data_IF_836888677306
#
_entry.id   IF_836888677306
#
_cell.length_a   1.000
_cell.length_b   1.000
_cell.length_c   1.000
_cell.angle_alpha   90.00
_cell.angle_beta   90.00
_cell.angle_gamma   90.00
#
_symmetry.space_group_name_H-M   'P 1'
#
loop_
_entity.id
_entity.type
_entity.pdbx_description
1 polymer ?
#
# COMPACT_ATOMS: atom_id res chain seq x y z
N UNK A 1 -10.80 31.98 -16.69
CA UNK A 1 -10.58 31.78 -14.76
C UNK A 1 -9.71 31.01 -14.76
N UNK A 2 -9.11 31.22 -13.65
CA UNK A 2 -8.74 30.08 -13.22
C UNK A 2 -8.88 29.28 -11.77
N UNK A 3 -9.01 28.62 -11.13
CA UNK A 3 -8.92 27.70 -10.06
C UNK A 3 -7.74 28.43 -9.13
N UNK A 4 -8.18 28.17 -7.74
CA UNK A 4 -6.69 28.56 -6.72
C UNK A 4 -6.39 26.91 -6.41
N UNK A 5 -4.53 27.12 -6.34
CA UNK A 5 -4.09 25.61 -5.94
C UNK A 5 -3.92 25.48 -5.01
N UNK A 6 -4.68 24.01 -4.60
CA UNK A 6 -3.94 23.58 -3.70
C UNK A 6 -3.00 23.36 -3.01
N UNK A 7 -2.80 23.76 -1.47
CA UNK A 7 -1.49 23.88 -0.89
C UNK A 7 -1.30 23.01 0.77
N UNK A 8 -0.53 21.50 0.41
CA UNK A 8 -0.75 20.96 1.53
C UNK A 8 0.52 21.35 2.68
N UNK A 9 0.17 20.23 3.46
CA UNK A 9 0.62 20.62 4.89
C UNK A 9 1.31 19.67 5.46
N UNK A 10 2.26 19.87 6.64
CA UNK A 10 2.40 18.68 7.52
C UNK A 10 0.89 17.75 7.99
N UNK A 11 0.04 19.03 8.72
CA UNK A 11 -1.22 18.24 8.61
C UNK A 11 -2.23 17.94 7.84
N UNK A 12 -2.14 18.30 6.64
CA UNK A 12 -2.93 18.16 6.02
C UNK A 12 -2.23 17.93 4.09
N UNK A 13 -2.48 16.42 4.23
CA UNK A 13 -1.30 15.85 2.59
C UNK A 13 -2.18 16.47 1.54
N UNK A 14 -1.56 16.28 0.20
CA UNK A 14 -1.85 16.33 -0.99
C UNK A 14 -3.21 15.68 -1.08
N UNK A 15 -3.94 15.51 -2.16
CA UNK A 15 -5.13 14.19 -2.03
C UNK A 15 -4.13 14.02 -3.49
N UNK A 16 -4.47 12.38 -3.28
CA UNK A 16 -4.07 11.52 -4.43
C UNK A 16 -4.21 11.85 -6.28
N UNK A 17 -5.56 12.23 -6.22
CA UNK A 17 -6.26 13.13 -7.64
C UNK A 17 -5.29 14.13 -7.69
N UNK A 18 -4.57 15.00 -6.77
CA UNK A 18 -4.01 16.22 -6.93
C UNK A 18 -2.44 15.91 -7.82
N UNK A 19 -2.16 14.72 -6.86
CA UNK A 19 -0.58 14.57 -7.54
C UNK A 19 -0.22 14.02 -8.85
N UNK A 20 0.71 14.93 -9.48
CA UNK A 20 1.17 15.04 -10.97
C UNK A 20 1.34 13.17 -11.02
N UNK A 21 1.77 12.64 -9.96
CA UNK A 21 2.63 11.20 -10.14
C UNK A 21 1.83 10.32 -10.26
N UNK A 22 0.26 10.39 -9.78
CA UNK A 22 -0.73 9.37 -9.55
C UNK A 22 -0.78 9.01 -11.26
N UNK A 23 -1.32 9.68 -12.42
CA UNK A 23 -0.92 10.45 -13.66
C UNK A 23 -0.09 9.21 -14.21
N UNK A 24 1.14 9.26 -13.76
CA UNK A 24 2.39 8.51 -14.16
C UNK A 24 2.02 6.87 -14.82
N UNK A 25 1.98 6.82 -16.23
CA UNK A 25 2.06 6.03 -17.22
C UNK A 25 2.97 4.85 -17.57
N UNK A 26 4.12 5.64 -16.85
CA UNK A 26 5.70 5.12 -17.51
C UNK A 26 5.78 2.86 -16.74
N UNK A 27 6.35 2.44 -17.86
CA UNK A 27 6.59 0.86 -17.88
C UNK A 27 7.10 0.83 -16.45
N UNK A 28 8.00 1.49 -15.78
CA UNK A 28 8.80 1.33 -14.49
C UNK A 28 7.77 1.31 -13.47
N UNK A 29 7.05 2.52 -13.17
CA UNK A 29 5.98 2.66 -12.08
C UNK A 29 5.20 1.60 -12.05
N UNK A 30 4.68 1.25 -13.58
CA UNK A 30 3.78 -0.38 -13.32
C UNK A 30 4.06 -1.65 -12.49
N UNK A 31 5.57 -1.29 -13.08
CA UNK A 31 5.90 -3.03 -12.67
C UNK A 31 6.08 -2.45 -10.99
N UNK A 32 6.82 -1.29 -10.36
CA UNK A 32 6.99 -0.78 -9.16
C UNK A 32 5.50 -1.32 -8.24
N UNK A 33 4.63 -0.56 -8.97
CA UNK A 33 2.95 -1.04 -8.40
C UNK A 33 2.77 -2.57 -8.42
N UNK A 34 2.74 -3.06 -9.59
CA UNK A 34 2.88 -4.81 -9.63
C UNK A 34 3.16 -5.44 -8.72
N UNK A 35 4.89 -5.41 -8.01
CA UNK A 35 5.81 -5.70 -7.60
C UNK A 35 5.18 -5.27 -6.18
N UNK A 36 4.56 -4.06 -5.35
CA UNK A 36 4.21 -3.77 -4.33
C UNK A 36 2.79 -4.59 -4.42
N UNK A 37 1.97 -5.01 -4.83
CA UNK A 37 0.61 -5.52 -4.96
C UNK A 37 1.13 -7.44 -5.11
N UNK A 38 2.07 -7.65 -5.49
CA UNK A 38 2.39 -9.02 -5.60
C UNK A 38 2.74 -9.54 -3.93
N UNK A 39 3.58 -8.88 -3.50
CA UNK A 39 3.75 -9.04 -1.88
C UNK A 39 2.56 -8.36 -1.21
N UNK A 40 1.85 -7.57 -1.40
CA UNK A 40 0.73 -7.37 -0.40
C UNK A 40 0.11 -8.82 -0.86
N UNK A 41 -0.37 -9.29 -1.67
CA UNK A 41 -0.97 -10.78 -2.10
C UNK A 41 -0.60 -11.70 -1.51
N UNK A 42 0.59 -11.60 -1.15
CA UNK A 42 0.92 -12.71 -0.44
C UNK A 42 1.05 -12.78 0.75
N UNK A 43 1.30 -11.84 1.19
CA UNK A 43 1.39 -11.28 2.50
C UNK A 43 -0.46 -11.90 3.23
N UNK A 44 -1.05 -11.02 2.01
CA UNK A 44 -2.82 -11.49 2.50
C UNK A 44 -3.13 -12.75 2.60
N UNK A 45 -2.30 -13.84 1.49
CA UNK A 45 -2.40 -15.10 1.30
C UNK A 45 -2.12 -15.72 2.78
N UNK A 46 -0.93 -15.33 2.90
CA UNK A 46 -0.12 -16.16 4.55
C UNK A 46 -1.03 -15.77 5.73
N UNK A 47 -1.49 -14.72 5.60
CA UNK A 47 -2.42 -14.55 6.75
C UNK A 47 -3.56 -15.30 6.40
N UNK A 48 -4.26 -15.23 5.66
CA UNK A 48 -5.72 -15.75 5.18
C UNK A 48 -5.87 -17.47 5.43
N UNK A 49 -4.40 -18.23 4.96
CA UNK A 49 -4.55 -19.55 5.20
C UNK A 49 -4.04 -19.88 6.57
N UNK A 50 -3.83 -18.99 7.42
CA UNK A 50 -3.63 -18.74 9.01
C UNK A 50 -4.82 -19.08 9.99
N UNK A 51 -5.72 -17.76 9.15
CA UNK A 51 -6.59 -17.17 9.76
C UNK A 51 -8.09 -18.29 9.37
N UNK A 52 -7.95 -18.69 8.43
CA UNK A 52 -9.28 -20.01 8.00
C UNK A 52 -8.87 -21.34 8.57
N UNK A 53 -7.86 -21.57 9.55
CA UNK A 53 -7.54 -22.82 9.68
C UNK A 53 -8.46 -23.41 11.07
N UNK A 54 -9.08 -24.03 10.95
CA UNK A 54 -10.65 -24.64 11.82
C UNK A 54 -9.96 -24.95 13.35
N UNK A 55 -8.53 -25.46 13.19
CA UNK A 55 -8.20 -26.69 13.83
C UNK A 55 -7.21 -25.03 14.47
N UNK A 56 -6.93 -24.32 14.36
CA UNK A 56 -5.78 -23.27 14.51
C UNK A 56 -6.91 -22.46 15.87
N UNK A 57 -5.78 -22.79 17.31
CA UNK A 57 -6.23 -22.08 18.58
C UNK A 57 -5.16 -21.03 19.28
N UNK A 58 -4.91 -20.08 18.71
CA UNK A 58 -3.95 -18.97 19.09
C UNK A 58 -4.38 -17.87 18.13
N UNK A 59 -3.29 -16.93 18.94
CA UNK A 59 -3.38 -15.41 18.28
C UNK A 59 -2.60 -15.37 16.63
N UNK A 60 -2.86 -14.38 15.88
CA UNK A 60 -1.94 -14.62 14.55
C UNK A 60 -0.85 -13.73 14.48
N UNK A 61 0.17 -14.16 14.89
CA UNK A 61 1.60 -13.50 15.07
C UNK A 61 2.09 -13.13 13.23
N UNK A 62 1.80 -11.85 12.74
CA UNK A 62 2.15 -11.08 11.75
C UNK A 62 3.29 -11.19 12.47
N UNK A 63 4.45 -11.63 11.18
CA UNK A 63 5.87 -10.87 11.32
C UNK A 63 6.09 -9.57 10.78
N UNK A 64 6.15 -8.41 11.10
CA UNK A 64 5.80 -7.30 10.54
C UNK A 64 7.10 -7.45 9.63
N UNK A 65 7.13 -6.46 8.55
CA UNK A 65 8.42 -5.95 8.16
C UNK A 65 9.47 -5.91 8.28
N UNK A 66 10.88 -6.40 8.15
CA UNK A 66 12.08 -6.46 8.73
C UNK A 66 12.09 -4.97 8.99
N UNK A 67 12.57 -4.20 10.34
CA UNK A 67 12.59 -2.47 10.75
C UNK A 67 13.69 -2.40 10.18
N UNK A 68 13.40 -1.26 8.87
CA UNK A 68 14.88 -0.83 8.32
C UNK A 68 15.52 0.05 9.50
N UNK A 69 16.69 -0.41 10.01
CA UNK A 69 17.09 0.44 10.91
C UNK A 69 17.97 1.74 10.28
#
# INVERSE_FOLDING_TARGET
MSFPKYKPSSLRTLPETLDPAEYNISPETRRAQAERLAIRAQLKREYLLQYNDPNRRGLIVSVGPPGRE
#
